data_IF_042848353469
#
_entry.id   IF_042848353469
#
_cell.length_a   1.000
_cell.length_b   1.000
_cell.length_c   1.000
_cell.angle_alpha   90.00
_cell.angle_beta   90.00
_cell.angle_gamma   90.00
#
_symmetry.space_group_name_H-M   'P 1'
#
loop_
_entity.id
_entity.type
_entity.pdbx_description
1 polymer ?
#
# COMPACT_ATOMS: atom_id res chain seq x y z
N UNK A 1 -36.72 25.99 -5.24
CA UNK A 1 -37.06 25.50 -6.36
C UNK A 1 -35.50 25.59 -6.57
N UNK A 2 -34.56 24.72 -6.69
CA UNK A 2 -32.99 24.38 -7.17
C UNK A 2 -33.41 23.90 -9.24
N UNK A 3 -33.27 25.25 -9.37
CA UNK A 3 -33.49 25.23 -10.68
C UNK A 3 -32.16 23.96 -11.47
N UNK A 4 -32.63 23.01 -11.60
CA UNK A 4 -32.21 21.51 -12.45
C UNK A 4 -31.23 22.08 -13.43
N UNK A 5 -29.96 21.84 -13.78
CA UNK A 5 -28.98 22.20 -14.68
C UNK A 5 -29.30 20.85 -16.10
N UNK A 6 -30.57 20.84 -16.80
CA UNK A 6 -30.67 20.02 -17.81
C UNK A 6 -29.39 19.15 -18.90
N UNK A 7 -28.00 19.30 -18.14
CA UNK A 7 -27.12 18.98 -19.23
C UNK A 7 -26.96 18.13 -18.36
N UNK A 8 -26.67 17.81 -16.89
CA UNK A 8 -25.59 16.85 -16.01
C UNK A 8 -26.93 15.96 -15.52
N UNK A 9 -26.53 14.57 -16.38
CA UNK A 9 -26.92 13.41 -16.42
C UNK A 9 -27.40 12.29 -15.02
N UNK A 10 -25.81 12.69 -13.89
CA UNK A 10 -25.59 12.37 -12.79
C UNK A 10 -24.58 13.23 -12.11
N UNK A 11 -25.19 12.68 -10.70
CA UNK A 11 -23.96 13.90 -9.61
C UNK A 11 -23.14 12.43 -9.46
N UNK A 12 -21.62 12.78 -8.96
CA UNK A 12 -20.96 11.78 -8.59
C UNK A 12 -20.40 12.06 -7.70
N UNK A 13 -20.48 11.39 -6.15
CA UNK A 13 -20.09 11.69 -5.08
C UNK A 13 -18.93 10.80 -4.09
N UNK A 14 -17.69 11.53 -4.03
CA UNK A 14 -16.45 11.11 -3.78
C UNK A 14 -15.96 11.89 -2.47
N UNK A 15 -16.19 10.59 -1.35
CA UNK A 15 -15.28 11.40 -0.02
C UNK A 15 -13.92 10.86 -0.50
N UNK A 16 -13.20 11.93 0.01
CA UNK A 16 -11.86 11.81 0.08
C UNK A 16 -10.69 12.56 1.55
N UNK A 17 -9.99 11.67 1.57
CA UNK A 17 -8.99 12.92 2.65
C UNK A 17 -8.43 13.68 2.00
N UNK A 18 -7.89 14.75 2.72
CA UNK A 18 -6.51 15.85 1.84
C UNK A 18 -5.39 15.38 1.87
N UNK A 19 -4.76 13.95 1.83
CA UNK A 19 -3.80 13.43 1.53
C UNK A 19 -4.14 12.51 0.97
N UNK A 20 -4.83 11.97 0.23
CA UNK A 20 -5.22 11.00 -1.17
C UNK A 20 -4.56 11.15 -2.15
N UNK A 21 -4.11 9.89 -2.34
CA UNK A 21 -3.51 9.83 -3.31
C UNK A 21 -3.65 9.16 -4.63
N UNK A 22 -5.26 8.83 -4.28
CA UNK A 22 -5.82 8.29 -5.53
C UNK A 22 -6.92 9.36 -6.50
N UNK A 23 -7.16 10.50 -5.42
CA UNK A 23 -8.06 11.54 -5.82
C UNK A 23 -7.67 11.64 -6.82
N UNK A 24 -6.57 11.82 -7.47
CA UNK A 24 -6.49 12.92 -8.55
C UNK A 24 -6.55 12.01 -10.04
N UNK A 25 -6.06 10.91 -9.81
CA UNK A 25 -6.34 9.51 -10.84
C UNK A 25 -7.61 9.03 -11.07
N UNK A 26 -8.10 9.15 -9.88
CA UNK A 26 -10.02 9.31 -10.35
C UNK A 26 -10.41 10.31 -10.86
N UNK A 27 -10.09 11.43 -10.47
CA UNK A 27 -10.78 12.51 -11.19
C UNK A 27 -10.37 12.54 -12.59
N UNK A 28 -8.97 12.50 -12.87
CA UNK A 28 -8.61 11.94 -14.69
C UNK A 28 -9.12 10.69 -15.19
N UNK A 29 -9.61 10.29 -14.63
CA UNK A 29 -10.16 8.96 -15.59
C UNK A 29 -11.53 8.75 -15.89
N UNK A 30 -12.16 9.68 -14.73
CA UNK A 30 -13.77 10.07 -14.63
C UNK A 30 -13.79 11.31 -15.64
N UNK A 31 -13.01 11.95 -15.90
CA UNK A 31 -13.02 13.48 -16.92
C UNK A 31 -12.71 12.73 -18.09
N UNK A 32 -11.39 11.44 -18.40
CA UNK A 32 -11.40 10.92 -19.76
C UNK A 32 -12.42 10.00 -20.13
N UNK A 33 -13.10 9.20 -19.45
CA UNK A 33 -13.26 7.89 -19.66
C UNK A 33 -15.38 8.21 -19.55
N UNK A 34 -15.89 9.32 -18.71
CA UNK A 34 -17.36 9.05 -19.02
C UNK A 34 -17.96 9.22 -19.97
N UNK A 35 -18.95 8.82 -20.36
CA UNK A 35 -19.58 8.93 -21.66
C UNK A 35 -20.37 10.09 -21.67
N UNK A 36 -21.03 10.61 -19.91
CA UNK A 36 -22.88 11.34 -20.02
C UNK A 36 -21.65 12.75 -19.19
N UNK A 37 -21.90 13.28 -19.41
CA UNK A 37 -21.62 14.94 -18.61
C UNK A 37 -22.33 14.77 -17.20
N UNK A 38 -21.37 14.98 -16.29
CA UNK A 38 -21.77 14.90 -15.04
C UNK A 38 -21.65 15.99 -13.88
N UNK A 39 -21.63 15.79 -12.56
CA UNK A 39 -21.20 16.79 -11.97
C UNK A 39 -20.23 15.84 -10.67
N UNK A 40 -19.10 16.52 -10.52
CA UNK A 40 -18.15 15.81 -8.79
C UNK A 40 -18.72 16.66 -7.73
N UNK A 41 -19.34 15.45 -7.00
CA UNK A 41 -19.11 16.66 -5.26
C UNK A 41 -18.09 15.56 -4.33
N UNK A 42 -17.34 16.73 -4.40
CA UNK A 42 -16.14 15.66 -3.60
C UNK A 42 -16.73 16.27 -1.89
N UNK A 43 -16.53 14.98 -1.00
CA UNK A 43 -16.05 15.56 0.73
C UNK A 43 -15.16 15.18 0.88
N UNK A 44 -14.87 16.16 1.49
CA UNK A 44 -13.14 16.52 2.22
C UNK A 44 -13.18 15.92 3.81
N UNK A 45 -12.17 15.36 4.33
CA UNK A 45 -11.41 14.85 5.50
C UNK A 45 -12.86 14.16 6.45
N UNK A 46 -14.17 13.94 5.65
CA UNK A 46 -15.20 13.02 7.00
C UNK A 46 -14.46 11.84 7.14
N UNK A 47 -14.70 11.79 8.30
CA UNK A 47 -14.06 10.04 9.01
C UNK A 47 -15.10 8.89 8.62
N UNK A 48 -16.27 9.16 8.41
CA UNK A 48 -17.11 8.27 8.29
C UNK A 48 -17.75 8.33 6.95
N UNK A 49 -17.42 7.26 5.85
CA UNK A 49 -17.46 7.31 4.66
C UNK A 49 -19.09 7.27 4.54
N UNK A 50 -19.78 6.81 5.31
CA UNK A 50 -21.40 6.85 4.94
C UNK A 50 -21.87 8.33 5.31
N UNK A 51 -21.11 8.46 6.36
CA UNK A 51 -21.86 9.76 6.71
C UNK A 51 -21.46 10.70 5.62
N UNK A 52 -19.56 10.66 4.87
CA UNK A 52 -19.39 11.64 4.15
C UNK A 52 -20.52 11.34 2.43
N UNK A 53 -21.22 10.02 2.28
CA UNK A 53 -21.68 9.80 0.77
C UNK A 53 -23.01 10.18 1.27
N UNK A 54 -23.77 10.25 2.48
CA UNK A 54 -24.96 10.91 2.45
C UNK A 54 -25.12 12.71 2.23
N UNK A 55 -23.69 13.10 3.06
CA UNK A 55 -23.57 14.46 2.71
C UNK A 55 -23.24 14.88 1.33
N UNK A 56 -22.81 14.38 0.62
CA UNK A 56 -22.56 14.55 -0.52
C UNK A 56 -24.06 14.25 -1.70
N UNK A 57 -24.71 13.38 -1.36
CA UNK A 57 -25.82 12.91 -1.74
C UNK A 57 -27.45 14.12 -1.94
N UNK A 58 -27.12 14.70 -0.13
CA UNK A 58 -27.59 16.20 -0.37
C UNK A 58 -27.19 17.13 -1.00
N UNK A 59 -26.00 17.62 -1.36
CA UNK A 59 -25.43 18.32 -2.26
C UNK A 59 -25.27 18.12 -3.75
N UNK A 60 -25.82 16.66 -3.89
CA UNK A 60 -25.82 16.62 -5.58
C UNK A 60 -27.17 17.15 -6.27
N UNK A 61 -27.03 18.03 -7.58
CA UNK A 61 -28.03 18.08 -7.96
C UNK A 61 -29.07 17.62 -9.14
N UNK A 62 -28.06 16.42 -9.30
CA UNK A 62 -28.91 15.51 -10.31
C UNK A 62 -29.44 14.30 -9.45
N UNK A 63 -30.88 13.77 -9.92
CA UNK A 63 -31.60 12.85 -9.14
C UNK A 63 -31.39 11.43 -8.96
N UNK A 64 -29.86 11.28 -10.45
CA UNK A 64 -29.44 9.66 -9.73
C UNK A 64 -28.12 10.20 -9.40
N UNK A 65 -27.66 9.70 -8.40
CA UNK A 65 -26.37 9.65 -7.83
C UNK A 65 -25.21 8.46 -7.92
N UNK A 66 -24.17 8.72 -7.98
CA UNK A 66 -22.88 7.77 -8.28
C UNK A 66 -22.15 7.58 -6.92
N UNK A 67 -22.34 6.83 -6.29
CA UNK A 67 -21.24 6.76 -4.96
C UNK A 67 -20.40 6.14 -5.27
N UNK A 68 -18.78 7.07 -5.44
CA UNK A 68 -17.49 6.32 -5.73
C UNK A 68 -17.00 6.48 -5.07
N UNK A 69 -15.72 5.40 -4.42
CA UNK A 69 -14.72 5.67 -3.64
C UNK A 69 -13.21 6.67 -4.44
N UNK A 70 -12.53 7.17 -3.64
CA UNK A 70 -11.41 7.90 -4.54
C UNK A 70 -10.30 7.04 -4.97
N UNK A 71 -10.43 5.53 -4.60
CA UNK A 71 -9.57 4.61 -4.80
C UNK A 71 -9.78 3.73 -6.05
N UNK A 72 -10.60 4.22 -6.75
CA UNK A 72 -11.42 3.39 -7.84
C UNK A 72 -11.57 4.38 -9.18
N UNK A 73 -10.90 3.37 -10.62
CA UNK A 73 -10.32 3.83 -11.66
C UNK A 73 -11.27 3.57 -12.34
N UNK A 74 -12.05 4.02 -12.96
CA UNK A 74 -13.30 3.77 -14.04
C UNK A 74 -13.00 3.75 -15.28
N UNK A 75 -13.04 2.18 -16.08
CA UNK A 75 -13.12 1.57 -17.81
C UNK A 75 -13.71 2.83 -18.17
N UNK A 76 -13.59 3.10 -19.87
CA UNK A 76 -14.03 3.50 -20.63
C UNK A 76 -15.15 3.41 -20.97
N UNK A 77 -16.00 4.46 -21.00
CA UNK A 77 -17.94 4.29 -21.36
C UNK A 77 -18.30 3.89 -20.40
N UNK A 78 -17.90 3.67 -18.88
CA UNK A 78 -18.05 3.33 -18.14
C UNK A 78 -19.76 3.25 -17.20
N UNK A 79 -20.00 4.27 -17.72
CA UNK A 79 -21.29 5.08 -17.03
C UNK A 79 -22.24 5.03 -18.41
N UNK A 80 -22.26 4.65 -19.35
CA UNK A 80 -23.30 4.28 -20.86
C UNK A 80 -24.17 3.97 -20.51
N UNK A 81 -24.34 2.74 -19.34
CA UNK A 81 -25.87 1.92 -19.27
C UNK A 81 -26.79 2.84 -18.12
N UNK A 82 -26.15 3.55 -17.27
CA UNK A 82 -26.78 4.23 -15.76
C UNK A 82 -28.13 4.59 -16.29
N UNK A 83 -28.13 5.81 -17.45
CA UNK A 83 -29.25 6.69 -17.41
C UNK A 83 -30.35 5.73 -18.06
N UNK A 84 -30.02 4.44 -19.05
CA UNK A 84 -30.89 3.40 -18.94
C UNK A 84 -31.34 2.48 -18.06
N UNK A 85 -30.54 1.91 -16.94
CA UNK A 85 -31.23 1.08 -16.19
C UNK A 85 -31.76 1.72 -14.51
N UNK A 86 -30.87 3.26 -14.77
CA UNK A 86 -31.79 3.51 -13.19
C UNK A 86 -32.89 4.22 -13.11
N UNK A 87 -33.88 4.30 -12.00
CA UNK A 87 -35.33 3.96 -11.36
C UNK A 87 -34.64 5.04 -10.51
N UNK A 88 -36.21 4.85 -9.84
CA UNK A 88 -36.84 5.17 -8.08
C UNK A 88 -36.12 4.02 -7.11
N UNK A 89 -36.01 2.91 -7.79
CA UNK A 89 -36.33 1.80 -6.70
C UNK A 89 -35.50 0.58 -7.10
N UNK A 90 -34.63 0.76 -8.06
CA UNK A 90 -33.51 0.25 -8.71
C UNK A 90 -32.15 0.86 -8.06
N UNK A 91 -31.38 -0.11 -7.67
CA UNK A 91 -29.87 0.38 -6.90
C UNK A 91 -28.85 -0.38 -7.96
N UNK A 92 -28.54 0.40 -9.18
CA UNK A 92 -27.33 0.08 -10.25
C UNK A 92 -25.98 -0.28 -9.13
N UNK A 93 -25.30 -1.15 -9.76
CA UNK A 93 -24.03 -1.49 -9.32
C UNK A 93 -23.13 -2.13 -10.69
N UNK A 94 -21.86 -1.96 -10.70
CA UNK A 94 -20.83 -2.50 -11.51
C UNK A 94 -19.85 -3.72 -10.97
N UNK A 95 -19.10 -4.29 -11.94
CA UNK A 95 -18.14 -4.97 -11.80
C UNK A 95 -16.59 -4.42 -10.80
N UNK A 96 -16.35 -5.10 -9.98
CA UNK A 96 -14.93 -4.38 -9.33
C UNK A 96 -14.16 -5.48 -9.43
N UNK A 97 -12.99 -4.60 -10.24
CA UNK A 97 -11.54 -5.31 -10.73
C UNK A 97 -10.44 -5.27 -9.74
N UNK A 98 -9.58 -6.05 -9.06
CA UNK A 98 -8.99 -6.14 -7.83
C UNK A 98 -7.95 -6.13 -8.56
N UNK A 99 -6.50 -5.74 -7.69
CA UNK A 99 -4.94 -6.60 -8.08
C UNK A 99 -5.32 -7.97 -7.49
N UNK A 100 -4.70 -8.83 -8.07
CA UNK A 100 -5.08 -10.23 -7.38
C UNK A 100 -3.71 -9.96 -5.82
N UNK A 101 -4.63 -10.24 -4.78
CA UNK A 101 -4.16 -10.24 -3.29
C UNK A 101 -4.58 -11.61 -2.46
N UNK A 102 -3.97 -11.94 -1.83
CA UNK A 102 -4.40 -13.29 -1.07
C UNK A 102 -6.15 -13.50 -0.04
N UNK A 103 -6.29 -14.49 -0.21
CA UNK A 103 -7.59 -14.83 0.43
C UNK A 103 -8.31 -13.93 1.27
N UNK A 104 -9.49 -13.04 0.62
CA UNK A 104 -10.23 -12.69 1.15
C UNK A 104 -11.48 -14.10 0.83
N UNK A 105 -12.57 -14.24 1.54
CA UNK A 105 -13.20 -14.56 1.60
C UNK A 105 -13.91 -15.50 0.27
N UNK A 106 -14.35 -16.90 0.69
CA UNK A 106 -14.29 -17.75 -0.38
C UNK A 106 -16.18 -17.12 -1.26
N UNK A 107 -16.21 -16.18 -0.64
CA UNK A 107 -17.75 -15.92 -0.72
C UNK A 107 -18.18 -15.10 -2.00
N UNK A 108 -17.08 -14.17 -2.38
CA UNK A 108 -17.24 -13.59 -3.70
C UNK A 108 -16.44 -13.26 -4.83
N UNK A 109 -16.85 -13.70 -6.14
CA UNK A 109 -16.10 -13.72 -7.21
C UNK A 109 -15.42 -12.07 -7.58
N UNK A 110 -14.45 -11.51 -6.87
CA UNK A 110 -14.00 -10.30 -7.18
C UNK A 110 -13.71 -10.88 -8.72
N UNK A 111 -13.88 -9.66 -9.17
CA UNK A 111 -12.59 -10.32 -10.51
C UNK A 111 -11.28 -9.80 -10.46
N UNK A 112 -10.50 -10.96 -10.65
CA UNK A 112 -9.04 -10.41 -9.85
C UNK A 112 -7.90 -10.62 -11.52
N UNK A 113 -7.45 -8.89 -11.55
CA UNK A 113 -7.06 -8.99 -12.57
C UNK A 113 -5.69 -7.92 -12.11
N UNK A 114 -4.72 -8.37 -11.78
CA UNK A 114 -3.59 -6.87 -11.61
C UNK A 114 -2.79 -5.93 -12.63
N UNK A 115 -3.46 -5.10 -12.57
CA UNK A 115 -3.08 -3.92 -13.23
C UNK A 115 -2.21 -2.82 -12.48
N UNK A 116 -1.64 -3.07 -11.19
CA UNK A 116 -0.90 -1.86 -10.47
C UNK A 116 -1.40 -1.38 -9.42
N UNK A 117 -1.15 -0.47 -8.70
CA UNK A 117 -1.55 0.43 -7.67
C UNK A 117 -1.54 2.15 -8.47
N UNK A 118 -1.75 2.57 -7.31
CA UNK A 118 -2.01 4.34 -7.86
C UNK A 118 -0.77 4.66 -8.47
N UNK A 119 0.42 4.26 -7.92
CA UNK A 119 1.81 5.01 -8.41
C UNK A 119 2.08 4.15 -9.59
N UNK A 120 1.62 3.44 -9.93
CA UNK A 120 1.98 2.59 -11.33
C UNK A 120 0.99 1.66 -12.26
N UNK A 121 -0.37 2.18 -11.80
CA UNK A 121 -1.27 1.86 -12.10
C UNK A 121 -1.32 1.72 -14.02
N UNK A 122 -1.50 0.69 -14.61
CA UNK A 122 -1.64 0.19 -16.30
C UNK A 122 -2.69 0.65 -16.30
N UNK A 123 -3.25 1.21 -17.04
CA UNK A 123 -4.71 1.63 -17.44
C UNK A 123 -4.85 1.19 -18.69
N UNK A 124 -4.08 0.55 -19.51
CA UNK A 124 -4.11 -0.25 -20.60
C UNK A 124 -4.36 -1.87 -20.68
N UNK A 125 -3.91 -2.16 -19.84
CA UNK A 125 -3.85 -3.37 -19.32
C UNK A 125 -5.35 -3.27 -19.04
N UNK A 126 -5.33 -2.77 -18.09
CA UNK A 126 -7.02 -2.71 -17.45
C UNK A 126 -8.02 -2.87 -18.23
N UNK A 127 -8.36 -1.89 -19.55
CA UNK A 127 -9.32 -1.53 -20.23
C UNK A 127 -8.97 -2.72 -21.73
N UNK A 128 -8.09 -3.11 -21.35
CA UNK A 128 -7.97 -4.56 -22.47
C UNK A 128 -8.31 -5.77 -21.99
N UNK A 129 -7.94 -5.81 -20.87
CA UNK A 129 -9.16 -6.59 -19.84
C UNK A 129 -10.30 -6.40 -20.09
N UNK A 130 -10.49 -5.40 -19.55
CA UNK A 130 -12.41 -5.38 -19.77
C UNK A 130 -12.41 -5.59 -20.69
N UNK A 131 -12.24 -5.09 -22.13
CA UNK A 131 -12.71 -5.59 -23.35
C UNK A 131 -13.25 -6.51 -23.61
N UNK A 132 -12.04 -7.40 -23.40
CA UNK A 132 -12.51 -9.41 -23.21
C UNK A 132 -13.39 -9.75 -22.19
N UNK A 133 -13.92 -9.45 -21.45
CA UNK A 133 -14.81 -9.70 -20.42
C UNK A 133 -16.42 -9.67 -21.29
N UNK A 134 -17.02 -10.72 -21.33
CA UNK A 134 -18.41 -10.71 -21.88
C UNK A 134 -19.64 -10.84 -20.53
N UNK A 135 -19.83 -9.35 -20.29
CA UNK A 135 -21.21 -9.63 -18.99
C UNK A 135 -22.13 -9.38 -19.03
N UNK A 136 -23.49 -9.69 -18.92
CA UNK A 136 -24.68 -8.99 -19.58
C UNK A 136 -25.05 -7.30 -18.99
N UNK A 137 -25.65 -6.59 -20.04
CA UNK A 137 -25.80 -5.01 -19.66
C UNK A 137 -26.77 -4.79 -18.44
N UNK A 138 -27.50 -5.95 -18.19
CA UNK A 138 -28.03 -5.72 -17.14
C UNK A 138 -28.04 -7.34 -16.57
N UNK A 139 -28.06 -7.28 -15.28
CA UNK A 139 -28.64 -8.53 -14.81
C UNK A 139 -29.13 -8.23 -13.12
N UNK A 140 -30.19 -8.92 -13.00
CA UNK A 140 -30.93 -8.23 -12.06
C UNK A 140 -30.65 -9.51 -10.47
N UNK A 141 -30.49 -8.96 -9.21
CA UNK A 141 -29.90 -9.75 -8.19
C UNK A 141 -28.80 -10.53 -7.82
N UNK A 142 -28.00 -10.22 -8.80
CA UNK A 142 -26.18 -10.53 -8.69
C UNK A 142 -25.81 -10.17 -7.63
N UNK A 143 -25.39 -11.38 -7.00
CA UNK A 143 -24.40 -10.81 -5.10
C UNK A 143 -22.98 -10.70 -5.66
N UNK A 144 -22.22 -10.10 -5.05
CA UNK A 144 -21.33 -9.65 -5.05
C UNK A 144 -20.64 -8.32 -3.95
N UNK A 145 -19.84 -7.66 -4.55
CA UNK A 145 -19.46 -6.53 -4.28
C UNK A 145 -20.39 -5.19 -5.00
N UNK A 146 -20.48 -4.49 -4.08
CA UNK A 146 -21.60 -3.01 -4.28
C UNK A 146 -21.05 -1.96 -4.59
N UNK A 147 -19.82 -2.20 -5.95
CA UNK A 147 -19.49 -0.89 -5.46
C UNK A 147 -18.96 -0.43 -7.60
N UNK A 148 -19.30 0.92 -7.94
CA UNK A 148 -19.88 1.50 -7.47
C UNK A 148 -21.13 1.51 -7.38
N UNK A 149 -21.85 2.52 -6.55
CA UNK A 149 -23.58 2.02 -6.51
C UNK A 149 -24.13 3.42 -6.92
N UNK A 150 -24.85 3.35 -8.15
CA UNK A 150 -25.97 4.31 -8.05
C UNK A 150 -27.59 3.99 -7.41
N UNK A 151 -27.71 5.78 -6.87
CA UNK A 151 -28.88 5.49 -6.61
C UNK A 151 -29.55 6.75 -6.99
N UNK A 152 -31.28 6.51 -6.31
CA UNK A 152 -31.96 7.74 -6.66
C UNK A 152 -31.61 8.75 -5.53
N UNK A 153 -31.62 9.93 -5.90
CA UNK A 153 -31.06 11.00 -4.76
C UNK A 153 -32.54 11.27 -3.59
N UNK A 154 -33.61 11.24 -4.14
CA UNK A 154 -34.74 11.16 -3.12
C UNK A 154 -35.34 9.88 -2.70
N UNK A 155 -34.70 8.94 -3.09
CA UNK A 155 -34.85 7.82 -2.60
C UNK A 155 -33.89 7.27 -1.31
N UNK A 156 -32.61 7.50 -1.47
CA UNK A 156 -31.57 7.32 -0.56
C UNK A 156 -31.95 8.56 0.56
N UNK A 157 -32.56 9.59 0.08
CA UNK A 157 -32.36 10.79 1.42
C UNK A 157 -33.88 10.60 2.33
N UNK A 158 -34.69 9.60 1.76
CA UNK A 158 -36.20 9.41 2.96
C UNK A 158 -36.11 8.31 3.43
N UNK A 159 -34.49 7.46 3.30
CA UNK A 159 -34.63 6.62 4.33
C UNK A 159 -33.68 6.78 5.45
N UNK A 160 -33.81 7.33 6.28
CA UNK A 160 -33.29 8.01 7.95
C UNK A 160 -32.40 7.35 8.77
N UNK A 161 -33.01 5.38 8.09
CA UNK A 161 -32.00 4.68 9.08
C UNK A 161 -30.91 3.75 7.98
N UNK A 162 -30.18 4.72 7.04
CA UNK A 162 -28.90 4.13 6.49
C UNK A 162 -28.13 5.51 7.24
N UNK A 163 -28.00 6.10 7.69
CA UNK A 163 -27.50 7.41 8.56
C UNK A 163 -27.26 6.42 10.23
N UNK A 164 -27.27 5.25 10.29
CA UNK A 164 -27.03 4.31 11.46
C UNK A 164 -26.44 3.03 11.35
N UNK A 165 -25.61 3.25 10.14
CA UNK A 165 -24.72 1.83 9.77
C UNK A 165 -23.46 1.59 10.61
N UNK A 166 -23.32 0.79 11.44
CA UNK A 166 -22.32 0.24 12.43
C UNK A 166 -21.27 -0.37 11.08
N UNK A 167 -20.34 0.25 10.86
CA UNK A 167 -19.01 -1.07 10.72
C UNK A 167 -18.99 -2.46 9.99
N UNK A 168 -18.81 -2.64 8.79
CA UNK A 168 -18.42 -3.97 8.11
C UNK A 168 -19.84 -4.58 7.97
N UNK A 169 -19.46 -5.46 6.44
CA UNK A 169 -19.53 -5.03 5.66
C UNK A 169 -20.48 -4.15 4.68
N UNK A 170 -20.51 -2.84 5.24
CA UNK A 170 -22.10 -1.95 5.06
C UNK A 170 -22.56 -1.91 3.50
N UNK A 171 -21.88 -1.62 2.65
CA UNK A 171 -22.46 -2.16 0.97
C UNK A 171 -23.29 -3.39 0.93
N UNK A 172 -22.82 -4.56 1.52
CA UNK A 172 -23.44 -5.62 1.02
C UNK A 172 -24.97 -5.74 2.07
N UNK A 173 -24.96 -5.46 3.10
CA UNK A 173 -26.01 -5.16 4.23
C UNK A 173 -27.16 -3.94 3.84
N UNK A 174 -26.52 -2.96 3.05
CA UNK A 174 -27.37 -1.65 2.05
C UNK A 174 -27.85 -2.63 1.27
N UNK A 175 -27.16 -3.07 0.50
CA UNK A 175 -28.10 -3.49 -0.87
C UNK A 175 -28.54 -5.44 -0.58
N UNK A 176 -27.89 -6.11 0.09
CA UNK A 176 -28.64 -7.39 0.18
C UNK A 176 -29.58 -7.67 1.37
N UNK A 177 -29.71 -6.79 2.49
CA UNK A 177 -30.73 -6.86 3.42
C UNK A 177 -31.73 -5.59 3.23
N UNK A 178 -31.01 -4.30 3.32
CA UNK A 178 -31.65 -2.96 4.06
C UNK A 178 -32.61 -2.82 2.91
N UNK A 179 -31.92 -2.18 1.68
CA UNK A 179 -32.87 -1.84 0.64
C UNK A 179 -33.87 -2.94 -0.02
N UNK A 180 -33.70 -3.83 -0.25
CA UNK A 180 -34.34 -4.95 -0.27
C UNK A 180 -35.88 -4.80 0.48
N UNK A 181 -35.32 -5.08 1.98
CA UNK A 181 -36.63 -4.93 3.08
C UNK A 181 -37.90 -3.40 2.68
N UNK A 182 -36.96 -3.01 1.94
CA UNK A 182 -37.54 -1.32 2.26
C UNK A 182 -38.22 -1.20 0.66
N UNK A 183 -38.18 -2.60 0.04
CA UNK A 183 -38.78 -2.57 -1.54
C UNK A 183 -38.10 -2.27 -2.75
N UNK A 184 -36.66 -1.83 -3.17
CA UNK A 184 -35.45 -1.55 -3.37
C UNK A 184 -34.89 -3.04 -4.08
N UNK A 185 -35.37 -2.86 -5.44
CA UNK A 185 -34.25 -3.83 -6.02
C UNK A 185 -32.81 -3.58 -6.48
N UNK A 186 -32.15 -4.44 -6.54
CA UNK A 186 -30.90 -4.05 -7.01
C UNK A 186 -30.46 -4.61 -8.55
N UNK A 187 -29.29 -4.56 -9.01
CA UNK A 187 -29.33 -4.94 -10.35
C UNK A 187 -27.56 -4.72 -10.56
N UNK A 188 -27.00 -5.57 -11.40
CA UNK A 188 -25.22 -5.05 -11.90
C UNK A 188 -25.60 -4.69 -13.17
N UNK A 189 -25.05 -3.95 -13.57
CA UNK A 189 -24.71 -3.59 -14.96
C UNK A 189 -23.17 -3.79 -15.60
N UNK A 190 -23.26 -3.47 -16.80
CA UNK A 190 -21.59 -3.49 -17.44
C UNK A 190 -21.14 -2.34 -17.23
N UNK A 191 -20.59 -2.19 -16.26
CA UNK A 191 -20.06 -1.10 -15.67
C UNK A 191 -18.71 -1.41 -14.71
N UNK A 192 -17.45 -1.08 -15.33
CA UNK A 192 -16.25 -1.77 -14.77
C UNK A 192 -15.41 -0.48 -14.09
N UNK A 193 -14.82 -0.91 -12.71
CA UNK A 193 -14.41 -0.08 -12.01
C UNK A 193 -12.84 -1.22 -11.45
N UNK A 194 -11.24 -0.32 -11.25
CA UNK A 194 -10.70 -1.10 -10.83
C UNK A 194 -10.32 -0.62 -9.36
N UNK A 195 -10.13 -1.28 -8.58
CA UNK A 195 -10.09 -0.97 -6.89
C UNK A 195 -8.97 -0.66 -6.60
N UNK A 196 -8.36 0.44 -5.98
CA UNK A 196 -6.64 -0.21 -5.62
C UNK A 196 -7.30 -0.60 -4.27
N UNK A 197 -7.12 -1.82 -3.70
CA UNK A 197 -7.44 -2.19 -2.06
C UNK A 197 -6.53 -1.52 -1.46
N UNK A 198 -7.01 -0.97 -0.48
CA UNK A 198 -7.16 -0.33 0.60
C UNK A 198 -5.96 0.80 0.63
N UNK A 199 -6.35 1.96 0.10
CA UNK A 199 -5.48 3.13 -0.82
C UNK A 199 -6.35 4.50 -0.43
N UNK A 200 -7.99 3.99 -0.08
CA UNK A 200 -8.57 5.29 0.12
C UNK A 200 -8.42 5.59 1.80
N UNK A 201 -8.02 6.93 2.43
CA UNK A 201 -7.83 7.16 3.26
C UNK A 201 -9.03 7.40 3.96
N UNK A 202 -10.31 6.92 3.60
CA UNK A 202 -11.50 6.80 4.19
C UNK A 202 -11.66 5.86 4.70
N UNK A 203 -11.44 4.49 5.06
CA UNK A 203 -11.39 3.58 5.87
C UNK A 203 -10.96 3.60 7.32
N UNK A 204 -11.76 4.05 7.89
CA UNK A 204 -11.42 4.89 8.94
C UNK A 204 -10.56 4.68 10.07
N UNK A 205 -9.32 5.66 10.60
CA UNK A 205 -8.08 5.27 11.35
C UNK A 205 -8.23 3.83 12.70
N UNK A 206 -9.24 3.82 12.55
CA UNK A 206 -9.32 2.20 13.67
C UNK A 206 -8.96 1.00 13.21
N UNK A 207 -8.91 0.96 12.06
CA UNK A 207 -8.59 -0.49 11.40
C UNK A 207 -7.23 0.26 10.66
N UNK A 208 -6.72 1.31 10.74
CA UNK A 208 -4.93 1.00 9.75
C UNK A 208 -3.75 0.11 10.77
N UNK A 209 -3.38 -0.64 10.01
CA UNK A 209 -2.18 -1.48 10.73
C UNK A 209 -1.38 -0.74 11.59
N UNK A 210 -1.26 -0.86 12.94
CA UNK A 210 -0.02 -0.17 13.59
C UNK A 210 1.52 -0.67 12.89
N UNK A 211 2.01 0.78 12.22
CA UNK A 211 3.11 -0.06 11.33
C UNK A 211 4.37 0.53 12.26
N UNK A 212 5.40 0.65 12.17
CA UNK A 212 6.78 0.57 12.79
C UNK A 212 7.54 0.87 11.97
N UNK A 213 8.50 2.23 11.72
CA UNK A 213 9.72 1.84 10.95
C UNK A 213 10.69 1.87 12.34
N UNK A 214 11.69 0.94 12.14
CA UNK A 214 12.82 0.31 13.42
C UNK A 214 14.02 0.13 12.45
N UNK A 215 15.06 1.52 13.76
CA UNK A 215 16.65 0.66 13.37
C UNK A 215 17.19 0.98 14.55
N UNK A 216 18.46 0.32 14.64
CA UNK A 216 19.19 0.22 15.64
C UNK A 216 20.62 0.51 15.78
N UNK A 217 20.92 1.11 16.27
CA UNK A 217 22.53 1.87 16.30
C UNK A 217 23.58 1.70 17.49
N UNK A 218 24.38 1.13 17.08
CA UNK A 218 25.52 0.88 17.91
C UNK A 218 26.79 1.40 18.28
N UNK A 219 27.36 1.90 19.11
CA UNK A 219 28.14 3.43 19.72
C UNK A 219 29.24 3.07 18.44
N UNK A 220 29.57 2.37 17.29
CA UNK A 220 30.92 2.57 16.63
C UNK A 220 30.18 3.51 15.54
N UNK A 221 28.73 3.65 14.99
CA UNK A 221 28.61 4.58 14.50
C UNK A 221 28.59 5.87 14.57
N UNK A 222 28.97 6.75 13.81
CA UNK A 222 29.18 7.91 14.23
C UNK A 222 27.22 8.49 14.63
N UNK A 223 27.13 9.25 16.18
CA UNK A 223 26.16 9.46 15.81
C UNK A 223 24.78 10.37 15.15
N UNK A 224 25.56 11.00 14.16
CA UNK A 224 25.46 12.15 12.92
C UNK A 224 24.69 11.07 11.96
N UNK A 225 24.93 10.27 11.64
CA UNK A 225 24.30 9.50 10.93
C UNK A 225 23.00 8.81 11.14
N UNK A 226 22.87 8.70 12.73
CA UNK A 226 21.03 8.13 13.25
C UNK A 226 20.27 9.83 13.67
N UNK A 227 21.24 10.75 13.55
CA UNK A 227 20.45 11.87 13.54
C UNK A 227 19.72 12.13 12.23
N UNK A 228 20.86 12.22 10.93
CA UNK A 228 20.31 12.55 9.42
C UNK A 228 19.47 11.59 9.17
N UNK A 229 19.30 10.10 9.42
CA UNK A 229 18.41 8.94 8.90
C UNK A 229 17.35 9.76 9.54
N UNK A 230 16.93 9.82 10.94
CA UNK A 230 15.76 9.80 11.51
C UNK A 230 15.24 11.09 11.07
N UNK A 231 16.20 12.39 10.86
CA UNK A 231 15.40 13.49 9.97
C UNK A 231 14.98 13.04 8.47
N UNK A 232 15.37 12.59 7.81
CA UNK A 232 15.19 11.88 6.76
C UNK A 232 14.01 11.36 6.92
N UNK A 233 13.09 10.91 7.76
CA UNK A 233 12.80 9.64 8.29
C UNK A 233 11.20 10.21 8.44
N UNK A 234 11.79 11.87 9.60
CA UNK A 234 10.13 12.61 9.54
C UNK A 234 9.96 13.21 8.66
N UNK A 235 10.49 13.60 7.50
CA UNK A 235 10.69 14.32 6.34
C UNK A 235 9.42 13.46 5.42
N UNK A 236 10.21 12.42 5.18
CA UNK A 236 9.85 11.40 4.30
C UNK A 236 8.18 10.49 4.71
N UNK A 237 8.25 10.36 5.95
CA UNK A 237 7.10 9.56 6.64
C UNK A 237 6.07 10.42 6.69
N UNK A 238 4.93 9.79 5.62
CA UNK A 238 3.47 10.96 6.23
C UNK A 238 2.61 9.42 6.15
N UNK A 239 3.17 8.35 5.93
CA UNK A 239 2.15 7.12 6.52
C UNK A 239 1.16 6.90 7.24
N UNK A 240 0.03 6.54 7.45
CA UNK A 240 -0.61 6.88 8.58
C UNK A 240 -0.32 6.01 9.22
N UNK A 241 -0.67 6.00 10.85
CA UNK A 241 -0.40 4.98 11.96
C UNK A 241 0.84 4.67 11.81
N UNK A 242 2.30 5.12 11.24
CA UNK A 242 3.35 4.66 11.45
C UNK A 242 4.56 5.78 12.43
N UNK A 243 5.26 4.87 13.44
CA UNK A 243 5.62 4.75 14.40
C UNK A 243 7.17 5.20 13.77
N UNK A 244 8.56 5.63 14.08
CA UNK A 244 9.81 5.82 13.69
C UNK A 244 10.03 5.55 15.27
N UNK A 245 10.75 4.01 15.16
CA UNK A 245 11.55 4.00 16.57
C UNK A 245 13.27 3.57 16.56
N UNK A 246 13.73 4.47 17.53
CA UNK A 246 15.40 4.04 16.99
C UNK A 246 15.81 3.58 18.14
N UNK A 247 16.28 2.58 18.30
CA UNK A 247 16.87 2.10 19.69
C UNK A 247 18.24 2.00 19.58
N UNK A 248 19.20 2.61 20.74
CA UNK A 248 20.75 3.19 21.06
C UNK A 248 20.71 1.76 22.00
N UNK A 249 21.39 0.68 21.32
CA UNK A 249 22.28 0.06 22.03
C UNK A 249 24.02 0.35 22.69
N UNK A 250 24.04 0.19 23.79
CA UNK A 250 25.50 0.51 24.23
C UNK A 250 26.25 -0.86 24.10
N UNK A 251 27.44 -1.00 23.38
CA UNK A 251 28.40 -2.45 23.62
C UNK A 251 29.18 -2.24 24.93
N UNK A 252 28.22 -2.71 25.85
CA UNK A 252 28.69 -2.95 27.40
C UNK A 252 29.35 -4.51 27.28
N UNK A 253 30.19 -4.38 28.26
CA UNK A 253 30.71 -5.92 28.27
C UNK A 253 29.87 -7.49 28.46
N UNK A 254 28.65 -7.06 27.91
CA UNK A 254 27.90 -8.38 27.53
C UNK A 254 27.03 -8.91 26.10
N UNK A 255 28.59 -8.31 25.17
CA UNK A 255 28.55 -8.68 23.67
C UNK A 255 26.79 -9.11 23.20
N UNK A 256 25.71 -7.69 23.31
CA UNK A 256 24.71 -7.41 22.55
C UNK A 256 25.84 -7.33 21.17
N UNK A 257 25.64 -8.83 20.33
CA UNK A 257 25.93 -8.72 18.80
C UNK A 257 24.52 -8.03 18.23
N UNK A 258 24.30 -7.30 16.98
CA UNK A 258 23.14 -6.80 16.17
C UNK A 258 22.22 -7.77 16.34
N UNK A 259 22.36 -9.05 16.04
CA UNK A 259 21.52 -10.01 15.79
C UNK A 259 20.36 -10.17 17.27
N UNK A 260 21.40 -10.50 18.26
CA UNK A 260 20.03 -10.48 19.98
C UNK A 260 19.72 -9.26 19.68
N UNK A 261 20.08 -8.10 19.54
CA UNK A 261 19.91 -6.55 19.52
C UNK A 261 18.26 -6.71 18.94
N UNK A 262 17.84 -7.39 17.52
CA UNK A 262 16.90 -7.67 16.45
C UNK A 262 16.37 -8.50 17.05
N UNK A 263 16.35 -9.69 17.71
CA UNK A 263 15.91 -10.84 18.17
C UNK A 263 14.81 -10.28 19.59
N UNK A 264 15.62 -9.62 20.29
CA UNK A 264 14.66 -8.48 21.54
C UNK A 264 13.63 -7.50 20.84
N UNK A 265 14.25 -6.91 19.86
CA UNK A 265 13.29 -5.70 19.74
C UNK A 265 11.93 -6.11 19.25
N UNK A 266 11.73 -7.28 17.96
CA UNK A 266 11.12 -7.96 17.43
C UNK A 266 10.11 -8.06 18.56
N UNK A 267 10.60 -8.72 19.04
CA UNK A 267 9.64 -9.25 20.43
C UNK A 267 8.69 -8.49 20.65
N UNK A 268 9.35 -6.95 21.51
CA UNK A 268 8.84 -6.11 22.07
C UNK A 268 8.18 -5.17 21.06
N UNK A 269 8.49 -5.18 19.71
CA UNK A 269 7.59 -4.35 18.56
C UNK A 269 6.74 -4.92 17.85
N UNK A 270 6.50 -6.28 18.16
CA UNK A 270 5.07 -6.83 17.97
C UNK A 270 4.59 -7.44 19.14
N UNK A 271 4.98 -7.71 20.54
CA UNK A 271 3.92 -8.28 21.39
C UNK A 271 4.02 -7.61 22.69
N UNK A 272 4.96 -6.59 22.70
CA UNK A 272 4.24 -5.66 23.82
C UNK A 272 4.27 -4.44 23.29
N UNK A 273 4.36 -3.61 22.28
CA UNK A 273 3.42 -2.58 21.56
C UNK A 273 2.90 -3.03 20.33
N UNK A 274 2.40 -4.12 19.98
CA UNK A 274 1.92 -4.41 19.41
C UNK A 274 1.34 -3.56 17.99
N UNK A 275 2.79 -3.68 16.92
CA UNK A 275 2.81 -3.38 15.84
C UNK A 275 2.09 -4.37 14.99
N UNK A 276 1.49 -4.17 13.73
CA UNK A 276 1.25 -5.13 13.00
C UNK A 276 2.18 -5.69 11.91
N UNK A 277 2.93 -4.39 11.50
CA UNK A 277 3.82 -4.37 10.40
C UNK A 277 5.17 -3.12 11.05
N UNK A 278 6.23 -4.09 10.88
CA UNK A 278 7.69 -3.16 11.33
C UNK A 278 8.64 -3.31 9.56
N UNK A 279 9.40 -2.10 9.27
CA UNK A 279 10.04 -1.80 8.37
C UNK A 279 11.25 -1.71 9.21
N UNK A 280 12.40 -2.72 8.95
CA UNK A 280 13.68 -2.78 9.78
C UNK A 280 14.33 -1.95 8.56
N UNK A 281 15.76 -1.29 9.03
CA UNK A 281 16.27 0.13 8.42
C UNK A 281 17.89 -0.26 9.19
N UNK A 282 18.80 -0.38 8.47
CA UNK A 282 19.80 -0.23 8.95
C UNK A 282 19.89 1.38 9.41
N UNK A 283 20.55 1.82 10.27
CA UNK A 283 20.97 3.38 11.22
C UNK A 283 21.67 3.80 9.63
N UNK A 284 22.43 3.17 8.78
CA UNK A 284 22.93 4.19 7.56
C UNK A 284 21.94 3.49 6.25
N UNK A 285 20.64 3.33 6.40
CA UNK A 285 19.99 3.08 5.19
C UNK A 285 19.12 4.23 5.25
N UNK A 286 18.80 4.60 4.13
CA UNK A 286 17.18 6.27 4.47
C UNK A 286 16.60 5.68 3.31
N UNK A 287 15.43 5.90 3.50
CA UNK A 287 14.62 5.74 2.08
C UNK A 287 14.40 7.29 1.17
N UNK A 288 14.31 6.76 -0.40
CA UNK A 288 14.66 7.95 -1.09
C UNK A 288 13.63 8.76 -1.41
N UNK A 289 12.16 8.22 -0.51
CA UNK A 289 11.14 9.05 -1.11
C UNK A 289 9.63 8.09 -0.10
N UNK A 290 8.50 8.38 -0.32
CA UNK A 290 7.68 7.91 -0.12
C UNK A 290 7.24 6.91 -0.59
N UNK A 291 7.01 6.63 -1.69
CA UNK A 291 6.36 5.63 -2.25
C UNK A 291 7.46 4.44 -1.85
N UNK A 292 9.34 4.36 -1.39
CA UNK A 292 9.28 3.23 -0.73
C UNK A 292 8.81 2.59 0.22
N UNK A 293 8.56 3.64 1.35
CA UNK A 293 7.92 2.96 2.53
C UNK A 293 6.29 2.55 2.34
N UNK A 294 5.99 2.99 1.12
CA UNK A 294 4.78 2.53 1.21
C UNK A 294 4.55 0.93 0.76
N UNK A 295 5.66 1.02 -0.12
CA UNK A 295 6.11 -0.57 -0.95
C UNK A 295 6.09 -1.62 -0.44
N UNK A 296 6.96 -0.93 1.24
CA UNK A 296 7.57 -2.23 1.80
C UNK A 296 6.79 -1.98 2.97
N UNK A 297 5.31 -1.44 3.42
CA UNK A 297 4.32 -1.95 4.29
C UNK A 297 3.43 -2.84 3.46
N UNK A 298 3.34 -2.11 2.19
CA UNK A 298 1.74 -2.77 1.46
C UNK A 298 2.63 -4.31 1.18
N UNK A 299 3.68 -4.56 1.04
CA UNK A 299 4.15 -6.21 0.46
C UNK A 299 4.25 -6.85 1.89
N UNK A 300 4.72 -6.39 3.26
CA UNK A 300 4.85 -7.02 4.27
C UNK A 300 3.52 -7.22 4.82
N UNK A 301 2.29 -6.72 4.52
CA UNK A 301 1.28 -6.45 5.12
C UNK A 301 0.45 -7.67 3.92
N UNK A 302 1.07 -8.17 2.94
CA UNK A 302 0.83 -9.20 2.61
C UNK A 302 1.04 -10.30 2.52
N UNK A 303 2.04 -10.49 3.75
CA UNK A 303 2.96 -11.63 4.22
C UNK A 303 3.93 -12.13 2.90
N UNK A 304 4.30 -11.06 2.13
CA UNK A 304 5.34 -11.35 1.36
C UNK A 304 6.90 -10.91 2.05
N UNK A 305 7.61 -11.46 2.15
CA UNK A 305 9.32 -11.06 2.83
C UNK A 305 9.61 -9.87 1.74
N UNK A 306 9.76 -8.97 2.00
CA UNK A 306 10.47 -7.91 1.36
C UNK A 306 11.74 -6.94 1.68
N UNK A 307 12.61 -6.80 0.74
CA UNK A 307 13.49 -5.80 1.03
C UNK A 307 15.09 -5.87 0.41
N UNK A 308 16.32 -5.21 0.83
CA UNK A 308 17.19 -4.96 -0.31
C UNK A 308 17.71 -6.34 0.38
N UNK A 309 17.98 -6.52 -1.56
CA UNK A 309 18.85 -7.71 -1.80
C UNK A 309 20.35 -7.51 -1.07
N UNK A 310 20.72 -8.64 -0.77
CA UNK A 310 22.49 -8.88 -0.05
C UNK A 310 23.06 -10.72 -0.29
N UNK A 311 24.01 -10.48 -0.27
CA UNK A 311 24.53 -11.91 -0.36
C UNK A 311 25.70 -11.88 0.91
N UNK A 312 26.02 -13.02 1.87
CA UNK A 312 26.94 -12.21 2.93
C UNK A 312 28.33 -13.65 2.40
N UNK A 313 28.91 -12.25 1.36
CA UNK A 313 30.19 -12.15 0.95
C UNK A 313 31.28 -12.59 1.45
N UNK A 314 31.01 -12.42 2.68
CA UNK A 314 31.95 -12.93 4.39
C UNK A 314 32.29 -14.45 4.45
N UNK A 315 31.83 -14.92 3.94
CA UNK A 315 31.12 -16.63 4.29
C UNK A 315 31.71 -17.39 3.16
N UNK A 316 32.34 -18.04 3.48
CA UNK A 316 33.40 -19.11 2.44
C UNK A 316 32.08 -19.33 1.48
N UNK A 317 32.21 -19.66 0.16
CA UNK A 317 31.04 -20.63 -0.80
C UNK A 317 29.91 -20.12 -0.06
N UNK A 318 29.55 -19.25 0.25
CA UNK A 318 27.91 -18.84 1.12
C UNK A 318 27.67 -18.26 -0.83
N UNK A 319 26.62 -18.65 -1.22
CA UNK A 319 26.18 -18.32 -2.70
C UNK A 319 24.74 -17.84 -2.65
N UNK A 320 24.02 -17.68 -1.82
CA UNK A 320 22.53 -17.24 -1.41
C UNK A 320 22.23 -15.74 -1.46
N UNK A 321 21.01 -15.68 -1.51
CA UNK A 321 21.10 -13.99 -1.85
C UNK A 321 19.75 -13.92 -0.75
N UNK A 322 19.53 -13.02 0.04
CA UNK A 322 18.73 -12.87 1.00
C UNK A 322 18.13 -11.79 1.16
N UNK A 323 16.70 -11.20 1.62
CA UNK A 323 16.71 -10.05 1.98
C UNK A 323 17.26 -10.03 3.47
N UNK A 324 17.63 -8.80 3.61
CA UNK A 324 18.80 -8.32 4.08
C UNK A 324 18.23 -7.19 5.41
N UNK A 325 18.80 -7.07 6.52
CA UNK A 325 18.22 -5.97 7.43
C UNK A 325 18.03 -4.60 6.96
N UNK A 326 19.10 -4.21 6.22
CA UNK A 326 19.64 -2.91 5.58
C UNK A 326 18.16 -2.38 5.25
N UNK A 327 17.18 -2.73 4.60
CA UNK A 327 15.74 -2.49 4.69
C UNK A 327 15.02 -4.24 4.35
N UNK A 328 14.37 -4.06 5.51
CA UNK A 328 13.27 -5.49 5.70
C UNK A 328 12.22 -5.56 6.03
N UNK A 329 10.87 -5.36 5.36
CA UNK A 329 9.47 -5.73 5.30
C UNK A 329 9.04 -6.82 6.39
N UNK A 330 8.53 -6.68 7.33
CA UNK A 330 7.68 -7.70 7.85
C UNK A 330 6.47 -7.67 8.17
N UNK A 331 5.51 -8.33 8.40
CA UNK A 331 3.92 -8.40 9.11
C UNK A 331 4.24 -9.31 10.24
N UNK A 332 3.56 -9.17 11.95
CA UNK A 332 3.77 -9.73 12.82
C UNK A 332 3.16 -11.49 12.16
N UNK A 333 1.84 -11.22 11.38
CA UNK A 333 1.23 -12.50 10.89
C UNK A 333 2.60 -13.70 10.17
N UNK A 334 3.10 -12.35 9.30
CA UNK A 334 4.18 -13.65 8.56
C UNK A 334 5.51 -14.52 9.55
N UNK A 335 5.99 -12.92 10.91
CA UNK A 335 6.77 -13.47 11.39
C UNK A 335 6.51 -14.66 12.60
N UNK A 336 4.77 -14.63 13.24
CA UNK A 336 4.46 -15.67 13.17
C UNK A 336 4.07 -17.22 12.41
N UNK A 337 3.83 -16.81 11.64
CA UNK A 337 4.15 -18.54 10.27
C UNK A 337 5.32 -18.67 9.88
N UNK A 338 6.34 -18.19 10.17
CA UNK A 338 7.58 -18.50 10.18
C UNK A 338 8.47 -18.81 11.45
N UNK A 339 7.35 -19.01 12.39
CA UNK A 339 7.74 -19.76 13.90
C UNK A 339 8.81 -18.85 14.54
N UNK A 340 8.92 -17.48 14.20
CA UNK A 340 9.37 -16.30 14.83
C UNK A 340 10.99 -16.81 14.73
N UNK A 341 11.38 -16.50 13.57
CA UNK A 341 12.89 -17.06 13.07
C UNK A 341 13.48 -15.78 14.24
N UNK A 342 14.98 -16.59 14.32
CA UNK A 342 16.10 -15.59 14.92
C UNK A 342 16.76 -14.86 14.05
N UNK A 343 17.20 -13.87 14.24
CA UNK A 343 17.90 -12.82 13.08
C UNK A 343 19.49 -13.47 13.30
N UNK A 344 19.80 -14.21 14.27
CA UNK A 344 20.89 -14.98 14.49
C UNK A 344 21.88 -15.47 13.66
N UNK A 345 23.41 -14.87 13.54
CA UNK A 345 24.33 -15.52 12.51
C UNK A 345 24.00 -17.08 12.59
N UNK A 346 24.25 -17.76 11.54
CA UNK A 346 23.65 -19.67 11.42
C UNK A 346 25.50 -19.72 10.83
N UNK A 347 25.93 -20.93 11.06
CA UNK A 347 26.92 -21.69 10.05
C UNK A 347 27.18 -21.28 8.69
N UNK A 348 25.48 -21.22 7.97
CA UNK A 348 25.37 -21.06 6.65
C UNK A 348 25.08 -19.73 6.25
N UNK A 349 24.93 -18.78 7.34
CA UNK A 349 24.05 -17.25 6.85
C UNK A 349 24.60 -16.23 7.89
N UNK A 350 24.32 -14.96 7.05
CA UNK A 350 24.14 -13.84 8.10
C UNK A 350 23.48 -13.19 9.02
N UNK A 351 23.70 -12.38 9.45
CA UNK A 351 22.22 -11.77 10.14
C UNK A 351 21.04 -11.26 9.71
N UNK A 352 19.46 -12.11 9.92
CA UNK A 352 18.76 -12.31 9.41
C UNK A 352 17.91 -12.76 7.93
N UNK A 353 19.80 -13.39 7.61
CA UNK A 353 19.92 -14.64 6.48
C UNK A 353 18.99 -15.76 6.58
N UNK A 354 18.68 -16.12 7.87
CA UNK A 354 17.89 -17.18 8.23
C UNK A 354 16.21 -17.57 7.91
N UNK A 355 15.57 -15.57 7.74
CA UNK A 355 14.51 -15.36 7.38
C UNK A 355 14.14 -15.98 6.23
N UNK A 356 14.78 -15.40 5.16
CA UNK A 356 15.00 -15.71 3.86
C UNK A 356 14.66 -17.49 3.62
N UNK A 357 15.96 -18.30 4.55
CA UNK A 357 16.15 -19.87 4.09
C UNK A 357 14.86 -20.27 4.55
N UNK A 358 13.99 -19.90 5.73
CA UNK A 358 12.77 -20.28 6.73
C UNK A 358 11.84 -20.00 5.11
N UNK A 359 11.61 -19.00 4.69
CA UNK A 359 10.60 -18.10 3.62
C UNK A 359 10.33 -19.13 2.17
N UNK A 360 12.02 -19.64 1.65
CA UNK A 360 12.02 -20.08 0.75
C UNK A 360 11.35 -21.57 0.96
N UNK A 361 11.99 -22.25 2.25
CA UNK A 361 11.63 -23.58 2.56
C UNK A 361 9.43 -23.36 2.76
N UNK A 362 9.15 -22.60 2.85
CA UNK A 362 7.88 -22.57 3.41
C UNK A 362 6.85 -21.93 2.06
N UNK A 363 7.83 -21.94 1.04
CA UNK A 363 7.28 -21.54 -0.33
C UNK A 363 6.44 -19.63 -0.18
N UNK A 364 6.99 -18.96 0.93
CA UNK A 364 6.59 -17.37 1.07
C UNK A 364 7.04 -17.04 -0.05
N UNK A 365 6.17 -16.04 -0.79
CA UNK A 365 6.76 -14.84 -1.60
C UNK A 365 7.92 -13.80 -0.90
N UNK A 366 8.96 -13.61 -1.79
CA UNK A 366 9.68 -12.70 -1.46
C UNK A 366 9.84 -12.04 -2.33
N UNK A 367 10.41 -10.58 -2.04
CA UNK A 367 10.53 -9.72 -3.13
C UNK A 367 11.50 -8.81 -2.87
N UNK A 368 12.98 -8.63 -3.79
CA UNK A 368 13.88 -7.77 -3.40
C UNK A 368 13.76 -6.42 -4.39
N UNK A 369 14.80 -5.42 -3.37
CA UNK A 369 14.78 -4.36 -4.12
C UNK A 369 16.51 -4.40 -4.55
N UNK A 370 16.85 -4.54 -5.59
CA UNK A 370 17.70 -4.70 -6.29
C UNK A 370 18.66 -4.01 -6.48
N UNK A 371 20.03 -3.92 -6.30
CA UNK A 371 20.83 -2.67 -6.19
C UNK A 371 21.06 -2.03 -7.99
N UNK A 372 21.31 -0.77 -8.39
CA UNK A 372 20.91 -0.83 -9.60
C UNK A 372 22.66 0.46 -9.72
N UNK A 373 22.78 1.32 -8.57
CA UNK A 373 24.26 1.90 -8.75
C UNK A 373 25.18 2.08 -7.22
N UNK A 374 26.37 2.27 -7.01
CA UNK A 374 26.93 2.46 -5.80
C UNK A 374 28.06 3.54 -6.11
N UNK A 375 28.52 4.12 -4.66
CA UNK A 375 28.88 5.33 -5.42
C UNK A 375 30.80 4.76 -5.11
N UNK A 376 31.08 4.31 -4.01
CA UNK A 376 32.76 3.44 -4.03
C UNK A 376 32.68 2.11 -3.51
N UNK A 377 33.80 1.99 -3.93
CA UNK A 377 34.00 0.04 -3.72
C UNK A 377 34.40 0.03 -2.49
N UNK A 378 33.91 -1.22 -1.95
CA UNK A 378 34.23 -1.62 -0.53
C UNK A 378 36.01 -1.71 -0.29
N UNK A 379 35.75 -1.40 1.78
CA UNK A 379 37.08 -1.54 1.32
C UNK A 379 37.81 -2.39 1.98
N UNK A 380 37.03 -3.74 2.12
CA UNK A 380 37.34 -5.09 2.63
C UNK A 380 37.88 -5.26 1.43
N UNK A 381 37.61 -5.52 0.50
CA UNK A 381 37.79 -6.08 -0.95
C UNK A 381 38.59 -5.68 -2.22
N UNK A 382 38.02 -3.75 -1.98
CA UNK A 382 38.50 -2.87 -3.25
C UNK A 382 37.69 -3.21 -4.38
N UNK A 383 37.10 -4.14 -4.31
CA UNK A 383 36.02 -4.66 -5.26
C UNK A 383 34.51 -4.79 -5.04
N UNK A 384 33.32 -4.64 -6.00
CA UNK A 384 32.75 -4.26 -5.69
C UNK A 384 31.72 -6.04 -5.33
N UNK A 385 30.78 -6.14 -4.46
CA UNK A 385 30.55 -7.20 -3.94
C UNK A 385 29.10 -7.73 -5.08
N UNK A 386 29.93 -9.15 -5.53
CA UNK A 386 28.96 -9.80 -6.25
C UNK A 386 27.16 -10.52 -5.66
N UNK A 387 26.29 -10.42 -6.09
CA UNK A 387 25.51 -11.05 -5.31
C UNK A 387 25.30 -12.30 -6.11
N UNK A 388 25.14 -12.65 -7.35
CA UNK A 388 24.96 -13.66 -7.78
C UNK A 388 25.62 -13.88 -9.51
N UNK A 389 26.15 -14.70 -10.36
CA UNK A 389 26.51 -14.74 -11.50
C UNK A 389 25.96 -13.57 -12.64
N UNK A 390 24.49 -13.96 -12.34
CA UNK A 390 23.85 -12.79 -13.43
C UNK A 390 23.29 -11.68 -12.77
N UNK A 391 23.11 -11.32 -11.30
CA UNK A 391 22.84 -10.34 -10.70
C UNK A 391 23.88 -9.12 -10.76
N UNK A 392 23.29 -7.85 -10.79
CA UNK A 392 23.63 -6.58 -10.29
C UNK A 392 24.48 -6.67 -8.86
N UNK A 393 26.10 -6.11 -9.17
CA UNK A 393 27.10 -5.87 -8.10
C UNK A 393 26.44 -4.95 -7.15
N UNK A 394 27.53 -4.95 -5.65
CA UNK A 394 26.73 -3.52 -4.86
C UNK A 394 28.20 -3.14 -4.60
N UNK A 395 28.49 -2.32 -3.88
CA UNK A 395 29.43 -1.20 -2.72
C UNK A 395 28.78 -0.01 -2.13
N UNK A 396 29.87 0.85 -1.36
CA UNK A 396 29.78 1.64 -0.81
C UNK A 396 28.66 2.55 -1.63
N UNK A 397 27.49 3.24 -0.75
CA UNK A 397 26.44 4.35 -1.40
C UNK A 397 25.64 3.50 -1.97
N UNK A 398 25.04 1.99 -2.06
CA UNK A 398 24.27 1.83 -2.87
C UNK A 398 23.19 1.99 -3.23
N UNK A 399 22.22 2.57 -4.09
CA UNK A 399 20.66 2.60 -4.21
C UNK A 399 20.20 1.45 -4.45
N UNK A 400 19.09 0.95 -4.12
CA UNK A 400 18.08 -0.13 -4.66
C UNK A 400 17.03 0.46 -5.13
N UNK A 401 16.18 -0.49 -5.96
CA UNK A 401 15.77 -0.27 -6.75
C UNK A 401 14.61 -1.73 -6.69
N UNK A 402 13.30 -1.18 -6.78
CA UNK A 402 11.96 -2.11 -6.65
C UNK A 402 12.13 -2.55 -8.39
N UNK A 403 11.46 -3.91 -8.25
CA UNK A 403 10.79 -4.85 -9.34
C UNK A 403 10.34 -3.76 -10.75
N UNK A 404 9.72 -2.54 -10.89
CA UNK A 404 9.72 -1.40 -11.76
C UNK A 404 10.71 -0.52 -11.97
N UNK A 405 12.05 -0.82 -11.68
CA UNK A 405 13.33 0.14 -11.66
C UNK A 405 12.93 1.56 -10.76
N UNK A 406 11.91 1.78 -9.81
CA UNK A 406 12.21 2.79 -9.02
C UNK A 406 13.03 2.76 -7.97
N UNK A 407 13.73 3.71 -7.88
CA UNK A 407 14.61 4.05 -6.63
C UNK A 407 14.37 4.17 -5.45
N UNK A 408 14.51 3.16 -4.69
CA UNK A 408 13.70 2.96 -3.26
C UNK A 408 14.65 3.22 -1.56
N UNK A 409 15.79 2.38 -1.52
CA UNK A 409 16.75 2.53 -0.83
C UNK A 409 17.64 3.43 -1.41
N UNK A 410 18.69 4.08 -0.34
CA UNK A 410 20.25 4.25 -0.17
C UNK A 410 21.10 3.83 1.25
N UNK A 411 21.99 3.37 0.50
CA UNK A 411 22.49 2.42 1.96
C UNK A 411 23.75 2.84 1.86
N UNK A 412 25.04 3.15 2.78
CA UNK A 412 25.73 3.14 2.45
C UNK A 412 27.03 2.31 2.98
N UNK A 413 26.11 1.49 4.41
CA UNK A 413 27.13 0.09 3.89
C UNK A 413 28.64 0.63 5.10
N UNK A 414 29.07 -0.12 5.89
CA UNK A 414 30.74 0.06 6.44
C UNK A 414 30.65 1.27 6.87
N UNK A 415 29.65 2.22 7.24
CA UNK A 415 29.30 3.11 7.97
C UNK A 415 30.72 3.57 9.19
N UNK A 416 30.56 2.23 10.07
CA UNK A 416 31.60 2.16 11.19
C UNK A 416 32.99 2.38 11.14
N UNK A 417 33.18 2.43 9.98
CA UNK A 417 34.49 2.84 9.43
C UNK A 417 35.31 4.11 9.27
N UNK A 418 33.40 5.06 9.16
CA UNK A 418 33.74 6.79 9.12
C UNK A 418 34.51 6.76 8.09
N UNK A 419 35.14 6.52 7.04
CA UNK A 419 35.77 6.43 5.93
C UNK A 419 34.77 7.43 4.97
N UNK A 420 33.75 6.82 4.61
CA UNK A 420 32.93 7.25 3.32
C UNK A 420 31.37 7.77 3.85
N UNK A 421 31.09 8.14 5.42
CA UNK A 421 30.27 9.06 6.23
C UNK A 421 30.02 10.25 5.27
N UNK A 422 30.73 10.54 4.49
CA UNK A 422 30.57 11.68 3.77
C UNK A 422 29.20 11.93 2.70
N UNK A 423 29.57 10.96 2.07
CA UNK A 423 28.42 10.22 0.89
C UNK A 423 26.86 10.19 1.79
N UNK A 424 26.90 9.66 2.71
CA UNK A 424 25.74 9.50 3.26
C UNK A 424 25.21 11.11 3.64
N UNK A 425 25.86 11.88 4.49
CA UNK A 425 25.52 13.45 4.81
C UNK A 425 24.90 14.44 3.63
N UNK A 426 25.87 14.05 2.29
CA UNK A 426 25.25 14.59 1.30
C UNK A 426 23.95 14.05 0.76
N UNK A 427 23.35 12.32 1.02
CA UNK A 427 22.72 12.17 0.16
C UNK A 427 21.32 12.33 1.01
N UNK A 428 21.49 12.17 2.54
CA UNK A 428 20.53 13.12 3.23
C UNK A 428 20.44 14.75 3.01
N UNK A 429 21.54 15.59 2.95
CA UNK A 429 21.19 16.97 2.89
C UNK A 429 20.38 16.87 1.43
N UNK A 430 20.54 16.26 0.42
CA UNK A 430 19.93 16.33 -1.06
C UNK A 430 18.37 15.94 -0.53
N UNK A 431 18.23 14.93 0.07
CA UNK A 431 16.73 14.86 0.55
C UNK A 431 15.88 16.28 1.27
N UNK A 432 16.36 16.72 2.23
CA UNK A 432 16.14 16.99 3.10
C UNK A 432 16.18 18.71 2.51
N UNK A 433 16.61 19.41 1.58
CA UNK A 433 16.63 20.46 0.64
C UNK A 433 15.85 20.31 -0.19
N UNK A 434 15.29 19.07 -0.69
CA UNK A 434 13.95 18.93 -1.53
C UNK A 434 12.86 19.16 -1.03
N UNK A 435 12.16 20.57 -1.57
CA UNK A 435 11.02 20.71 -1.67
C UNK A 435 9.60 19.87 -1.67
#
# INVERSE_FOLDING_TARGET
MTTYNSDIQYSIVIPHLSNSKCIDLCLKYLAQNSYYKHEIVEILDETDVYYAFNKGVYQAKSDTVVLLSDDMMVAKDWDKFIPIYSDQKTILTGYVVEPNPGKLSNDFENIRHDCGYHYNFDYEKFQNFVNEQSVPEFKQNEKGWYQPLVVNQRSFVTYPNIQKFPYHPNDIVLVEELMPAAGFNFARIDMFVYHFQRQSGAYGQRDLPKRCIFSCSNPQVDRKIATLQNKVLEKINKIPNCKIETLFYADTTDKLYHDKVLDYAFEKLFYEFNYDTVLLLDIDCIPLNLDALEYMFERAEKDILVGNVQRANHIQNNKHVYVAPSAMGISKSLFEKMEKPSFGYSNRGDVGEELTYIAEKMNIPIEYCMPSKYEALPLDTGKPWPLADDMPEYGIGTTFINQYGKEMFYHLFQSRFGKFNDLFFVKCAELLLKN
#
